data_IF_889969211954
#
_entry.id   IF_889969211954
#
_cell.length_a   1.000
_cell.length_b   1.000
_cell.length_c   1.000
_cell.angle_alpha   90.00
_cell.angle_beta   90.00
_cell.angle_gamma   90.00
#
_symmetry.space_group_name_H-M   'P 1'
#
loop_
_entity.id
_entity.type
_entity.pdbx_description
1 polymer ?
#
# COMPACT_ATOMS: atom_id res chain seq x y z
N UNK A 1 1.44 -23.28 13.90
CA UNK A 1 0.89 -23.42 12.57
C UNK A 1 -0.55 -22.70 12.59
N UNK A 2 -1.07 -22.08 11.54
CA UNK A 2 -1.65 -21.10 11.14
C UNK A 2 -3.42 -21.76 11.42
N UNK A 3 -3.75 -21.05 12.43
CA UNK A 3 -5.44 -21.42 13.14
C UNK A 3 -6.26 -20.88 11.82
N UNK A 4 -7.71 -21.82 11.32
CA UNK A 4 -8.54 -21.16 10.80
C UNK A 4 -8.36 -19.85 10.17
N UNK A 5 -8.66 -18.89 11.20
CA UNK A 5 -8.86 -17.60 11.94
C UNK A 5 -7.79 -16.92 10.47
N UNK A 6 -6.42 -16.97 11.44
CA UNK A 6 -4.85 -16.31 10.71
C UNK A 6 -5.06 -16.72 8.64
N UNK A 7 -5.79 -17.79 8.97
CA UNK A 7 -6.05 -18.14 7.05
C UNK A 7 -6.95 -17.59 6.67
N UNK A 8 -7.87 -17.55 6.83
CA UNK A 8 -9.33 -16.98 6.40
C UNK A 8 -8.58 -14.89 6.51
N UNK A 9 -8.47 -14.72 7.40
CA UNK A 9 -7.80 -13.40 7.15
C UNK A 9 -6.59 -12.89 6.26
N UNK A 10 -5.26 -14.13 6.04
CA UNK A 10 -4.50 -14.20 4.66
C UNK A 10 -4.89 -14.20 3.81
N UNK A 11 -6.23 -15.13 3.53
CA UNK A 11 -7.00 -14.52 2.07
C UNK A 11 -7.93 -13.32 2.00
N UNK A 12 -8.29 -12.68 2.87
CA UNK A 12 -9.05 -11.39 3.34
C UNK A 12 -8.02 -10.37 2.78
N UNK A 13 -6.85 -10.59 3.22
CA UNK A 13 -5.96 -9.15 2.76
C UNK A 13 -5.59 -9.38 1.69
N UNK A 14 -5.50 -10.99 0.40
CA UNK A 14 -5.28 -11.09 -0.96
C UNK A 14 -6.36 -10.25 -1.58
N UNK A 15 -7.85 -10.18 -1.15
CA UNK A 15 -9.05 -9.64 -1.74
C UNK A 15 -9.09 -8.63 -1.12
N UNK A 16 -8.98 -7.91 -0.35
CA UNK A 16 -9.69 -6.76 0.31
C UNK A 16 -8.87 -6.36 1.43
N UNK A 17 -7.45 -6.21 0.82
CA UNK A 17 -6.38 -5.26 1.90
C UNK A 17 -6.93 -4.19 2.73
N UNK A 18 -7.42 -3.04 2.22
CA UNK A 18 -7.93 -1.77 2.72
C UNK A 18 -9.30 -1.78 3.85
N UNK A 19 -10.17 -3.41 3.30
CA UNK A 19 -11.12 -3.56 4.36
C UNK A 19 -10.98 -3.91 5.74
N UNK A 20 -9.61 -4.49 5.98
CA UNK A 20 -9.27 -5.32 7.20
C UNK A 20 -9.18 -4.62 8.30
N UNK A 21 -9.31 -4.38 9.56
CA UNK A 21 -8.96 -4.40 10.53
C UNK A 21 -7.91 -4.76 11.27
N UNK A 22 -7.24 -3.66 11.06
CA UNK A 22 -5.62 -3.55 11.64
C UNK A 22 -5.40 -3.92 13.17
N UNK A 23 -6.44 -4.22 13.97
CA UNK A 23 -6.28 -4.04 15.18
C UNK A 23 -6.96 -5.75 15.83
N UNK A 24 -6.84 -6.11 14.70
CA UNK A 24 -6.78 -8.13 14.83
C UNK A 24 -5.52 -8.42 15.34
N UNK A 25 -5.57 -9.74 16.28
CA UNK A 25 -4.78 -10.67 16.42
C UNK A 25 -4.35 -11.16 15.59
N UNK A 26 -4.68 -11.56 14.57
CA UNK A 26 -4.36 -12.47 13.50
C UNK A 26 -3.35 -11.57 12.46
N UNK A 27 -3.82 -10.42 12.52
CA UNK A 27 -2.55 -9.83 12.02
C UNK A 27 -1.36 -9.89 12.79
N UNK A 28 -1.18 -9.31 13.93
CA UNK A 28 -0.04 -9.66 14.73
C UNK A 28 0.96 -11.15 14.39
N UNK A 29 0.06 -12.10 14.62
CA UNK A 29 0.44 -13.35 14.33
C UNK A 29 0.94 -13.59 12.99
N UNK A 30 0.02 -13.06 11.77
CA UNK A 30 1.11 -13.15 10.22
C UNK A 30 1.88 -12.30 9.81
N UNK A 31 1.82 -11.22 10.95
CA UNK A 31 3.35 -10.01 10.75
C UNK A 31 4.30 -10.81 11.10
N UNK A 32 4.30 -11.60 12.09
CA UNK A 32 5.39 -12.28 12.53
C UNK A 32 6.43 -12.93 12.46
N UNK A 33 5.27 -14.17 11.30
CA UNK A 33 5.31 -14.77 10.25
C UNK A 33 5.86 -14.50 9.09
N UNK A 34 5.96 -13.38 8.90
CA UNK A 34 6.47 -12.49 7.69
C UNK A 34 5.70 -13.10 6.26
N UNK A 35 4.30 -13.07 6.58
CA UNK A 35 3.32 -13.33 5.76
C UNK A 35 2.71 -12.05 4.92
N UNK A 36 2.55 -11.18 5.98
CA UNK A 36 1.74 -9.94 5.84
C UNK A 36 2.83 -8.74 6.11
N UNK A 37 2.72 -7.53 5.46
CA UNK A 37 3.46 -6.18 6.29
C UNK A 37 2.03 -5.15 5.71
N UNK A 38 2.65 -3.99 7.41
CA UNK A 38 1.99 -3.21 7.42
C UNK A 38 2.77 -1.60 6.42
N UNK A 39 1.74 -1.31 5.59
CA UNK A 39 2.55 0.15 5.00
C UNK A 39 1.56 0.93 5.32
N UNK A 40 2.43 2.50 5.72
CA UNK A 40 1.53 3.62 6.07
C UNK A 40 1.74 4.34 4.48
N UNK A 41 -0.15 4.42 4.97
CA UNK A 41 -0.23 5.79 3.25
C UNK A 41 -0.51 6.75 3.56
N UNK A 42 -0.10 7.80 2.95
CA UNK A 42 0.49 9.07 3.04
C UNK A 42 -0.80 10.23 3.55
N UNK A 43 -2.10 9.03 3.27
CA UNK A 43 -3.55 9.88 3.37
C UNK A 43 -3.36 9.66 5.03
N UNK A 44 -2.77 8.96 5.97
CA UNK A 44 -2.68 8.73 7.60
C UNK A 44 -3.65 7.40 7.33
N UNK A 45 -3.70 6.56 6.32
CA UNK A 45 -4.56 5.58 6.19
C UNK A 45 -3.38 4.13 6.83
N UNK A 46 -3.36 3.38 7.72
CA UNK A 46 -2.75 1.90 7.57
C UNK A 46 -2.88 1.04 6.45
N UNK A 47 -2.19 0.37 5.72
CA UNK A 47 -2.95 -0.90 4.97
C UNK A 47 -1.97 -2.08 5.27
N UNK A 48 -2.56 -3.66 5.00
CA UNK A 48 -2.36 -4.49 4.79
C UNK A 48 -2.11 -4.98 3.83
N UNK A 49 -0.04 -5.17 3.36
CA UNK A 49 0.03 -5.81 2.21
C UNK A 49 0.62 -7.64 2.47
N UNK A 50 0.16 -8.10 1.60
CA UNK A 50 0.40 -9.48 1.37
C UNK A 50 2.28 -9.01 0.89
N UNK A 51 2.52 -10.30 1.68
CA UNK A 51 4.38 -10.27 1.28
C UNK A 51 4.74 -11.10 0.24
N UNK A 52 5.90 -11.31 -0.26
CA UNK A 52 6.25 -12.61 -1.46
C UNK A 52 6.21 -13.68 -0.71
N UNK A 53 6.41 -14.40 0.51
CA UNK A 53 6.25 -15.50 1.56
C UNK A 53 4.45 -15.57 1.60
N UNK A 54 3.38 -14.41 1.98
CA UNK A 54 2.31 -14.82 1.72
C UNK A 54 1.59 -14.97 0.46
N UNK A 55 2.13 -14.65 -0.43
CA UNK A 55 1.87 -14.95 -2.39
C UNK A 55 1.81 -16.29 -2.54
N UNK A 56 3.23 -17.04 -1.98
CA UNK A 56 3.62 -17.85 -2.43
C UNK A 56 2.90 -18.94 -1.49
N UNK A 57 2.63 -18.83 -0.32
CA UNK A 57 2.20 -19.68 0.87
C UNK A 57 0.68 -20.14 0.64
N UNK A 58 -0.07 -18.68 0.29
CA UNK A 58 -1.27 -18.68 -0.72
C UNK A 58 -2.05 -19.67 -2.26
N UNK A 59 -0.43 -19.44 -2.78
CA UNK A 59 -0.04 -20.17 -4.25
C UNK A 59 -0.53 -21.75 -4.35
N UNK A 60 0.28 -22.24 -2.86
CA UNK A 60 0.71 -23.51 -2.89
C UNK A 60 -0.60 -24.24 -2.36
N UNK A 61 -1.61 -23.53 -1.99
CA UNK A 61 -3.44 -24.04 -1.29
C UNK A 61 -4.12 -23.67 -2.10
N UNK A 62 -4.10 -23.03 -3.36
CA UNK A 62 -4.63 -22.22 -4.76
C UNK A 62 -4.29 -22.52 -6.08
N UNK A 63 -3.79 -23.85 -6.33
CA UNK A 63 -3.04 -23.94 -7.88
C UNK A 63 -3.93 -23.37 -8.77
N UNK A 64 -5.30 -23.02 -8.60
CA UNK A 64 -6.15 -22.54 -9.89
C UNK A 64 -5.57 -21.05 -10.03
N UNK A 65 -4.93 -20.38 -9.72
CA UNK A 65 -5.00 -19.07 -10.09
C UNK A 65 -3.81 -18.87 -11.22
N UNK A 66 -3.90 -18.93 -12.51
CA UNK A 66 -2.97 -18.93 -13.68
C UNK A 66 -1.99 -17.78 -13.92
N UNK A 67 -2.48 -16.58 -13.18
CA UNK A 67 -1.80 -15.22 -12.70
C UNK A 67 -0.43 -15.37 -11.82
N UNK A 68 -0.39 -16.60 -10.83
CA UNK A 68 0.58 -16.63 -9.66
C UNK A 68 2.00 -17.26 -10.07
N UNK A 69 2.31 -16.65 -11.74
CA UNK A 69 3.62 -16.24 -12.13
C UNK A 69 4.54 -15.97 -11.01
N UNK A 70 5.35 -16.33 -10.20
CA UNK A 70 6.03 -15.42 -8.83
C UNK A 70 7.01 -14.38 -9.70
N UNK A 71 6.55 -13.20 -10.44
CA UNK A 71 6.92 -12.48 -10.91
C UNK A 71 8.47 -11.79 -10.29
N UNK A 72 9.29 -12.21 -11.25
CA UNK A 72 10.67 -11.28 -11.01
C UNK A 72 11.04 -10.44 -10.26
N UNK A 73 11.21 -9.95 -8.85
CA UNK A 73 11.22 -8.67 -8.24
C UNK A 73 11.97 -7.88 -9.56
N UNK A 74 10.91 -6.98 -9.86
CA UNK A 74 11.25 -5.55 -10.54
C UNK A 74 10.66 -4.16 -10.72
N UNK A 75 11.25 -3.15 -9.83
CA UNK A 75 10.68 -1.98 -9.58
C UNK A 75 10.64 -1.75 -7.96
N UNK A 76 11.33 -1.46 -7.67
CA UNK A 76 12.40 -0.46 -7.47
C UNK A 76 11.25 0.78 -7.74
N UNK A 77 10.92 2.03 -6.70
CA UNK A 77 11.18 3.08 -7.28
C UNK A 77 9.32 3.46 -7.67
N UNK A 78 9.02 3.56 -6.20
CA UNK A 78 7.71 4.78 -6.83
C UNK A 78 8.59 5.98 -5.59
N UNK A 79 9.69 7.10 -5.82
CA UNK A 79 9.62 7.98 -4.77
C UNK A 79 8.76 8.88 -4.61
N UNK A 80 8.16 9.09 -3.60
CA UNK A 80 7.09 10.03 -2.81
C UNK A 80 7.49 11.39 -4.03
N UNK A 81 6.83 11.68 -4.50
CA UNK A 81 6.94 13.25 -4.95
C UNK A 81 6.44 13.71 -4.12
N UNK A 82 6.97 14.34 -2.76
CA UNK A 82 6.94 15.81 -2.67
C UNK A 82 7.68 15.88 -2.72
N UNK A 83 7.47 17.33 -3.27
CA UNK A 83 8.19 18.57 -2.89
C UNK A 83 7.24 19.74 -3.01
N UNK A 84 7.23 20.89 -2.06
CA UNK A 84 6.57 21.79 -2.46
C UNK A 84 7.70 22.95 -2.66
N UNK A 85 7.68 23.63 -3.85
CA UNK A 85 8.65 24.91 -4.80
C UNK A 85 7.50 26.00 -5.06
N UNK A 86 8.20 26.79 -4.06
CA UNK A 86 7.48 28.40 -4.20
C UNK A 86 7.14 28.89 -5.99
N UNK A 87 6.22 29.14 -5.81
CA UNK A 87 5.97 30.36 -7.03
C UNK A 87 6.18 31.99 -6.53
N UNK A 88 7.48 31.96 -6.47
CA UNK A 88 7.77 33.23 -6.12
C UNK A 88 7.44 34.28 -7.60
N UNK A 89 6.92 35.70 -6.98
CA UNK A 89 6.08 36.57 -7.99
C UNK A 89 6.96 37.06 -8.98
N UNK A 90 6.93 37.90 -10.07
CA UNK A 90 7.31 38.46 -10.75
C UNK A 90 6.46 40.08 -10.79
N UNK A 91 7.34 41.07 -10.41
CA UNK A 91 6.81 42.25 -10.06
C UNK A 91 6.98 42.97 -11.80
N UNK A 92 5.58 43.68 -12.00
CA UNK A 92 5.70 44.52 -13.16
C UNK A 92 4.00 45.47 -13.04
N UNK A 93 3.87 46.63 -14.20
CA UNK A 93 4.42 47.35 -13.63
C UNK A 93 2.98 48.48 -13.22
N UNK A 94 2.82 49.98 -12.95
CA UNK A 94 1.87 51.21 -13.06
C UNK A 94 1.73 51.38 -14.38
N UNK A 95 0.76 51.04 -14.65
CA UNK A 95 -0.25 52.35 -15.75
C UNK A 95 -1.66 52.40 -14.97
N UNK A 96 -1.58 53.23 -14.60
CA UNK A 96 -2.13 55.37 -15.38
C UNK A 96 -3.37 54.96 -16.17
N UNK A 97 -4.36 55.11 -15.67
CA UNK A 97 -4.64 56.49 -15.28
C UNK A 97 -6.67 56.62 -15.50
N UNK A 98 -7.28 57.75 -14.86
CA UNK A 98 -8.29 57.94 -14.70
C UNK A 98 -9.55 58.19 -16.14
N UNK A 99 -10.52 57.65 -15.76
CA UNK A 99 -11.46 58.15 -16.13
C UNK A 99 -12.64 58.89 -15.73
N UNK A 100 -12.96 60.32 -15.96
CA UNK A 100 -14.19 61.00 -15.65
C UNK A 100 -15.85 60.41 -16.23
#
# INVERSE_FOLDING_TARGET
MLSPHEFATLMLVRQAPDQLDLNRQELDALLERRLIMLEHCAAGGRRVHLTGKGRSFLAAFDPLDPLAVPSPARSRGKPCVGEPGGGVSPPSPLAEGAVS
#
